data_IF_343190413811
#
_entry.id   IF_343190413811
#
_cell.length_a   1.000
_cell.length_b   1.000
_cell.length_c   1.000
_cell.angle_alpha   90.00
_cell.angle_beta   90.00
_cell.angle_gamma   90.00
#
_symmetry.space_group_name_H-M   'P 1'
#
loop_
_entity.id
_entity.type
_entity.pdbx_description
1 polymer ?
#
# COMPACT_ATOMS: atom_id res chain seq x y z
N UNK A 1 2.07 -22.34 -2.93
CA UNK A 1 2.65 -21.58 -1.80
C UNK A 1 2.71 -22.59 -0.33
N UNK A 2 4.21 -22.64 -0.03
CA UNK A 2 4.52 -23.56 0.92
C UNK A 2 3.83 -22.63 2.54
N UNK A 3 3.54 -23.63 3.58
CA UNK A 3 2.30 -22.79 4.42
C UNK A 3 3.32 -22.03 5.30
N UNK A 4 4.38 -21.65 5.12
CA UNK A 4 5.40 -20.55 5.53
C UNK A 4 5.70 -19.25 4.54
N UNK A 5 4.86 -19.05 3.61
CA UNK A 5 5.05 -17.90 3.02
C UNK A 5 3.41 -17.43 2.79
N UNK A 6 2.30 -18.43 2.94
CA UNK A 6 1.17 -18.20 2.90
C UNK A 6 0.75 -16.57 3.62
N UNK A 7 0.60 -15.74 2.60
CA UNK A 7 0.18 -14.56 3.32
C UNK A 7 -1.44 -14.09 2.21
N UNK A 8 -1.57 -14.86 1.23
CA UNK A 8 -2.88 -14.75 -0.10
C UNK A 8 -3.54 -16.25 -0.19
N UNK A 9 -4.49 -15.99 -1.39
CA UNK A 9 -5.30 -17.12 -1.52
C UNK A 9 -4.42 -17.85 -3.20
N UNK A 10 -3.70 -16.74 -3.54
CA UNK A 10 -3.13 -17.31 -4.86
C UNK A 10 -2.48 -15.49 -5.34
N UNK A 11 -0.76 -16.12 -6.30
CA UNK A 11 -0.07 -15.47 -6.96
C UNK A 11 -0.30 -14.88 -8.35
N UNK A 12 -1.23 -15.86 -8.48
CA UNK A 12 -1.52 -15.80 -10.19
C UNK A 12 -2.95 -15.44 -10.27
N UNK A 13 -3.69 -15.43 -9.55
CA UNK A 13 -5.61 -14.68 -9.42
C UNK A 13 -5.36 -13.76 -8.87
N UNK A 14 -6.49 -13.03 -9.21
CA UNK A 14 -7.02 -12.60 -7.53
C UNK A 14 -8.06 -13.60 -6.78
N UNK A 15 -8.10 -13.15 -5.48
CA UNK A 15 -9.22 -13.95 -4.77
C UNK A 15 -8.70 -12.95 -3.20
N UNK A 16 -9.94 -12.58 -2.54
CA UNK A 16 -9.88 -12.10 -1.47
C UNK A 16 -10.09 -13.11 -0.73
N UNK A 17 -9.17 -12.48 0.28
CA UNK A 17 -8.85 -13.43 2.40
C UNK A 17 -10.18 -13.35 2.47
N UNK A 18 -10.08 -14.79 2.54
CA UNK A 18 -11.74 -15.21 3.22
C UNK A 18 -11.85 -15.03 4.92
N UNK A 19 -11.98 -13.35 5.01
CA UNK A 19 -12.59 -13.18 7.16
C UNK A 19 -13.97 -13.75 7.54
N UNK A 20 -13.51 -13.56 9.01
CA UNK A 20 -15.00 -13.90 9.14
C UNK A 20 -15.65 -12.20 9.57
N UNK A 21 -17.33 -12.72 9.34
CA UNK A 21 -18.01 -11.52 9.63
C UNK A 21 -17.98 -10.66 10.74
N UNK A 22 -17.86 -9.29 10.59
CA UNK A 22 -17.83 -8.55 12.11
C UNK A 22 -18.89 -7.70 11.82
N UNK A 23 -19.79 -7.61 12.93
CA UNK A 23 -21.08 -6.61 12.75
C UNK A 23 -20.80 -5.35 13.73
N UNK A 24 -20.83 -3.94 12.20
CA UNK A 24 -20.71 -2.49 12.92
C UNK A 24 -21.73 -2.33 13.16
N UNK A 25 -22.87 -2.38 13.61
CA UNK A 25 -24.12 -1.99 13.57
C UNK A 25 -24.98 -2.56 12.34
N UNK A 26 -25.69 -1.85 11.50
CA UNK A 26 -26.61 -2.66 10.36
C UNK A 26 -25.12 -2.68 8.99
N UNK A 27 -23.76 -2.32 8.91
CA UNK A 27 -23.17 -2.19 8.11
C UNK A 27 -21.90 -3.10 8.82
N UNK A 28 -22.30 -4.61 8.03
CA UNK A 28 -21.17 -5.66 8.48
C UNK A 28 -19.85 -5.38 7.26
N UNK A 29 -18.83 -6.29 8.24
CA UNK A 29 -17.50 -6.06 7.90
C UNK A 29 -17.09 -7.90 7.40
N UNK A 30 -16.16 -7.71 6.73
CA UNK A 30 -15.77 -9.08 6.40
C UNK A 30 -16.37 -10.45 5.54
N UNK A 31 -16.17 -11.29 5.89
CA UNK A 31 -16.35 -12.48 4.54
C UNK A 31 -16.78 -12.24 2.90
N UNK A 32 -17.82 -12.23 2.81
CA UNK A 32 -18.66 -11.86 1.74
C UNK A 32 -18.83 -10.34 1.29
N UNK A 33 -18.98 -9.72 2.19
CA UNK A 33 -19.20 -8.35 1.81
C UNK A 33 -18.19 -7.33 1.68
N UNK A 34 -18.94 -6.45 1.03
CA UNK A 34 -17.81 -5.38 -0.27
C UNK A 34 -16.62 -5.06 1.02
N UNK A 35 -15.99 -4.10 0.24
CA UNK A 35 -14.77 -3.64 0.78
C UNK A 35 -15.31 -2.24 1.22
N UNK A 36 -15.69 -1.94 2.81
CA UNK A 36 -15.95 -0.78 2.80
C UNK A 36 -15.12 0.42 3.21
N UNK A 37 -15.69 1.66 2.66
CA UNK A 37 -14.94 2.67 2.75
C UNK A 37 -15.11 3.23 4.08
N UNK A 38 -14.10 4.04 4.89
CA UNK A 38 -14.63 4.96 5.81
C UNK A 38 -13.46 6.27 5.94
N UNK A 39 -14.18 7.20 6.43
CA UNK A 39 -13.22 8.42 6.91
C UNK A 39 -13.24 8.67 8.25
N UNK A 40 -12.82 9.50 9.00
CA UNK A 40 -12.39 10.43 9.95
C UNK A 40 -12.47 11.81 10.03
N UNK A 41 -13.33 12.21 10.76
CA UNK A 41 -13.54 13.26 11.28
C UNK A 41 -12.76 14.22 11.52
N UNK A 42 -12.31 15.65 11.27
CA UNK A 42 -11.21 16.52 11.62
C UNK A 42 -11.61 17.81 12.93
N UNK A 43 -13.10 17.68 12.88
CA UNK A 43 -13.40 18.10 14.32
C UNK A 43 -13.52 18.41 15.52
N UNK A 44 -13.30 18.87 16.13
CA UNK A 44 -13.56 19.16 17.45
C UNK A 44 -14.34 18.30 18.26
N UNK A 45 -14.62 16.91 18.79
CA UNK A 45 -15.68 16.35 19.07
C UNK A 45 -16.02 16.55 19.80
N UNK A 46 -15.92 17.84 21.09
CA UNK A 46 -16.70 18.40 21.53
C UNK A 46 -18.12 19.20 21.23
N UNK A 47 -17.34 19.96 19.96
CA UNK A 47 -18.54 20.98 19.02
C UNK A 47 -19.46 19.98 18.20
N UNK A 48 -20.71 19.37 19.06
CA UNK A 48 -21.39 18.48 18.42
C UNK A 48 -22.12 18.82 17.16
N UNK A 49 -22.03 20.35 17.07
CA UNK A 49 -23.24 20.46 15.64
C UNK A 49 -21.82 20.49 14.50
N UNK A 50 -21.15 21.08 14.49
CA UNK A 50 -19.95 20.86 13.78
C UNK A 50 -19.05 19.08 13.19
N UNK A 51 -19.42 18.42 14.17
CA UNK A 51 -19.47 16.99 14.25
C UNK A 51 -20.11 16.33 13.42
N UNK A 52 -21.43 16.60 13.59
CA UNK A 52 -22.30 16.27 12.95
C UNK A 52 -22.92 16.65 11.50
N UNK A 53 -22.48 17.91 11.70
CA UNK A 53 -22.43 18.56 9.54
C UNK A 53 -21.35 17.96 8.91
N UNK A 54 -20.20 17.91 9.69
CA UNK A 54 -19.10 16.99 8.67
C UNK A 54 -19.06 15.51 8.73
N UNK A 55 -20.06 15.04 9.45
CA UNK A 55 -19.87 13.91 9.75
C UNK A 55 -21.23 13.55 8.65
N UNK A 56 -22.30 14.32 8.18
CA UNK A 56 -23.18 13.98 7.28
C UNK A 56 -22.67 14.39 5.67
N UNK A 57 -21.73 15.29 5.82
CA UNK A 57 -20.81 15.38 4.19
C UNK A 57 -20.22 14.29 3.90
N UNK A 58 -19.10 13.42 4.77
CA UNK A 58 -18.31 12.34 4.71
C UNK A 58 -19.34 11.29 4.36
N UNK A 59 -20.58 11.52 5.10
CA UNK A 59 -21.62 9.83 4.59
C UNK A 59 -22.33 10.37 2.82
N UNK A 60 -22.64 11.82 3.03
CA UNK A 60 -23.08 12.32 1.48
C UNK A 60 -22.37 12.15 0.75
N UNK A 61 -20.89 11.79 0.97
CA UNK A 61 -20.15 11.33 -0.21
C UNK A 61 -19.84 9.58 -0.12
N UNK A 62 -20.34 9.08 0.44
CA UNK A 62 -20.28 7.60 0.84
C UNK A 62 -19.06 6.93 1.53
N UNK A 63 -19.16 7.72 2.52
CA UNK A 63 -18.85 7.30 3.57
C UNK A 63 -19.79 5.78 4.91
N UNK A 64 -19.08 4.94 4.73
CA UNK A 64 -19.90 3.65 5.63
C UNK A 64 -19.29 3.51 6.68
N UNK A 65 -18.57 4.01 7.57
CA UNK A 65 -18.34 4.03 8.82
C UNK A 65 -17.84 5.67 8.99
N UNK A 66 -17.98 6.24 10.30
CA UNK A 66 -17.79 7.55 10.76
C UNK A 66 -16.79 6.98 12.08
N UNK A 67 -15.20 7.71 11.63
CA UNK A 67 -14.55 7.58 13.17
C UNK A 67 -14.71 8.76 13.75
N UNK A 68 -14.07 9.40 14.55
CA UNK A 68 -14.68 10.35 16.05
C UNK A 68 -13.80 10.40 16.70
N UNK A 69 -12.86 11.33 16.66
CA UNK A 69 -11.52 11.35 17.99
C UNK A 69 -12.60 10.78 19.58
N UNK A 70 -12.21 10.55 20.20
CA UNK A 70 -12.42 10.58 21.55
C UNK A 70 -11.83 10.34 22.66
N UNK A 71 -10.95 11.20 23.23
CA UNK A 71 -9.50 11.29 23.74
C UNK A 71 -9.70 11.29 25.17
N UNK A 72 -10.99 11.88 25.82
CA UNK A 72 -11.09 11.38 27.26
C UNK A 72 -12.45 11.41 27.15
N UNK A 73 -13.03 11.08 28.74
CA UNK A 73 -14.27 10.52 29.32
C UNK A 73 -15.52 11.31 28.53
N UNK A 74 -15.27 12.90 28.55
CA UNK A 74 -15.60 14.08 28.32
C UNK A 74 -16.37 13.77 26.52
N UNK A 75 -15.32 13.96 25.83
CA UNK A 75 -15.23 13.35 24.49
C UNK A 75 -16.44 12.11 24.13
N UNK A 76 -16.10 11.07 25.19
CA UNK A 76 -16.60 9.81 25.01
C UNK A 76 -18.16 9.35 25.38
N UNK A 77 -18.58 10.31 26.55
CA UNK A 77 -19.68 10.70 26.22
C UNK A 77 -21.04 11.60 25.27
N UNK A 78 -20.26 12.84 24.78
CA UNK A 78 -20.57 13.89 23.65
C UNK A 78 -20.69 13.05 22.75
N UNK A 79 -20.00 11.75 22.25
CA UNK A 79 -20.77 10.32 20.99
C UNK A 79 -21.72 10.12 21.27
N UNK A 80 -22.62 10.15 22.23
CA UNK A 80 -23.99 9.74 22.61
C UNK A 80 -25.09 11.08 21.66
N UNK A 81 -24.65 12.21 22.31
CA UNK A 81 -25.60 13.32 21.67
C UNK A 81 -24.96 13.73 20.09
N UNK A 82 -23.90 13.46 19.81
CA UNK A 82 -23.49 13.34 18.14
C UNK A 82 -24.39 12.20 17.40
N UNK A 83 -24.21 11.03 18.01
CA UNK A 83 -25.07 9.93 17.43
C UNK A 83 -26.66 9.99 17.14
N UNK A 84 -27.29 10.83 18.04
CA UNK A 84 -28.45 11.39 18.55
C UNK A 84 -28.88 11.66 17.63
N UNK A 85 -28.28 13.07 17.32
CA UNK A 85 -28.53 14.30 16.24
C UNK A 85 -28.42 13.93 15.09
N UNK A 86 -27.39 13.27 14.53
CA UNK A 86 -27.47 12.34 13.51
C UNK A 86 -28.68 11.31 13.29
N UNK A 87 -28.92 10.72 13.95
CA UNK A 87 -29.88 9.68 13.93
C UNK A 87 -31.51 10.31 13.74
N UNK A 88 -31.55 11.74 14.62
CA UNK A 88 -32.57 12.40 14.71
C UNK A 88 -32.78 12.97 12.46
N UNK A 89 -31.64 13.20 12.52
CA UNK A 89 -31.54 13.54 10.69
C UNK A 89 -31.50 12.32 9.90
N UNK A 90 -31.47 11.41 10.51
CA UNK A 90 -32.23 10.25 9.34
C UNK A 90 -30.71 9.37 9.14
N UNK A 91 -29.69 10.00 9.69
CA UNK A 91 -28.60 9.22 9.08
C UNK A 91 -27.92 8.20 10.51
N UNK A 92 -28.03 6.74 9.85
CA UNK A 92 -27.95 5.55 10.47
C UNK A 92 -26.36 5.28 10.46
N UNK A 93 -25.74 5.61 9.80
CA UNK A 93 -24.45 4.87 9.91
C UNK A 93 -23.78 5.13 11.06
N UNK A 94 -23.47 3.98 11.21
CA UNK A 94 -21.79 3.57 12.13
C UNK A 94 -21.37 4.49 12.82
N UNK A 95 -20.26 4.72 13.99
CA UNK A 95 -19.58 5.19 14.94
C UNK A 95 -18.90 4.32 15.06
N UNK A 96 -17.33 5.07 14.96
CA UNK A 96 -16.04 4.69 15.15
C UNK A 96 -15.70 5.62 16.26
N UNK A 97 -15.38 4.95 17.77
CA UNK A 97 -14.68 5.62 18.51
C UNK A 97 -13.40 5.39 18.49
N UNK A 98 -12.44 6.56 18.06
CA UNK A 98 -10.81 6.85 17.98
C UNK A 98 -9.94 7.12 19.29
N UNK A 99 -9.41 6.18 19.59
CA UNK A 99 -8.98 6.12 21.26
C UNK A 99 -7.61 5.58 21.36
N UNK A 100 -6.51 6.60 22.17
CA UNK A 100 -5.51 6.17 22.25
C UNK A 100 -4.74 5.99 23.71
N UNK A 101 -5.19 6.71 24.23
CA UNK A 101 -4.49 6.59 25.35
C UNK A 101 -5.34 6.27 27.13
N UNK A 102 -7.01 6.51 26.90
CA UNK A 102 -7.47 6.22 28.04
C UNK A 102 -8.35 5.15 28.20
N UNK A 103 -7.75 4.11 28.68
CA UNK A 103 -9.32 3.01 28.38
C UNK A 103 -10.59 3.08 29.31
N UNK A 104 -10.86 4.43 30.46
CA UNK A 104 -11.81 4.26 31.26
C UNK A 104 -13.28 5.47 29.56
N UNK A 105 -12.04 5.89 28.75
CA UNK A 105 -12.95 6.28 27.94
C UNK A 105 -13.21 5.58 26.77
N UNK A 106 -12.79 4.41 26.53
CA UNK A 106 -12.59 3.09 25.68
C UNK A 106 -14.27 2.44 26.20
N UNK A 107 -13.89 2.52 27.52
CA UNK A 107 -15.39 1.39 28.37
C UNK A 107 -16.73 2.35 27.81
N UNK A 108 -16.42 3.56 28.26
CA UNK A 108 -17.74 4.37 27.93
C UNK A 108 -18.49 4.91 26.58
N UNK A 109 -17.12 4.97 25.58
CA UNK A 109 -17.66 4.79 24.34
C UNK A 109 -17.81 3.12 23.44
N UNK A 110 -17.61 2.63 24.31
CA UNK A 110 -18.12 0.80 23.66
C UNK A 110 -19.71 0.58 24.17
N UNK A 111 -20.08 1.49 25.10
CA UNK A 111 -21.63 1.37 25.00
C UNK A 111 -22.61 2.41 24.46
N UNK A 112 -22.07 3.10 23.86
CA UNK A 112 -22.37 4.07 22.98
C UNK A 112 -22.31 4.16 21.77
N UNK A 113 -21.45 3.61 20.81
CA UNK A 113 -20.95 3.43 19.67
C UNK A 113 -20.71 2.10 19.02
N UNK A 114 -21.00 1.78 17.57
CA UNK A 114 -21.04 0.28 17.01
C UNK A 114 -19.30 -0.29 16.86
N UNK A 115 -18.49 0.52 16.82
CA UNK A 115 -16.93 0.36 17.37
C UNK A 115 -16.13 0.89 17.93
N UNK A 116 -15.34 0.72 18.84
CA UNK A 116 -13.85 1.27 19.24
C UNK A 116 -12.77 0.79 18.46
N UNK A 117 -11.68 1.96 18.26
CA UNK A 117 -10.71 1.50 17.95
C UNK A 117 -9.37 2.04 18.79
N UNK A 118 -8.40 0.94 19.32
CA UNK A 118 -7.93 0.63 20.26
C UNK A 118 -5.93 1.17 19.56
N UNK A 119 -5.00 1.36 20.14
CA UNK A 119 -4.01 1.12 19.98
C UNK A 119 -3.43 0.42 21.27
N UNK A 120 -2.26 -0.77 20.45
CA UNK A 120 -1.45 -1.63 21.71
C UNK A 120 -0.77 -0.94 22.38
N UNK A 121 0.10 -0.29 21.44
CA UNK A 121 1.65 0.57 22.37
C UNK A 121 0.77 1.77 23.19
N UNK A 122 0.05 2.28 23.26
CA UNK A 122 -0.40 3.61 24.19
C UNK A 122 -1.55 2.79 25.02
N UNK A 123 -1.96 2.22 25.00
CA UNK A 123 -3.42 1.41 25.48
C UNK A 123 -2.68 1.03 27.20
N UNK A 124 -1.67 0.18 27.38
CA UNK A 124 -1.58 -0.47 28.66
C UNK A 124 -0.08 0.36 29.26
N UNK A 125 0.74 0.73 28.27
CA UNK A 125 1.64 1.37 28.68
C UNK A 125 1.69 2.88 28.36
N UNK A 126 2.76 3.65 28.75
CA UNK A 126 3.32 5.27 29.14
C UNK A 126 4.57 5.12 28.43
N UNK A 127 4.86 5.16 27.47
CA UNK A 127 6.45 5.04 26.95
C UNK A 127 7.58 6.09 27.85
N UNK A 128 7.89 5.34 28.12
CA UNK A 128 9.50 5.38 29.33
C UNK A 128 10.27 5.55 28.56
N UNK A 129 10.67 6.78 27.93
CA UNK A 129 11.98 6.24 26.83
C UNK A 129 13.19 6.14 28.00
N UNK A 130 13.52 5.10 28.26
CA UNK A 130 14.43 4.43 29.00
C UNK A 130 14.83 2.82 28.44
N UNK A 131 16.18 2.76 27.93
CA UNK A 131 16.28 1.74 27.67
C UNK A 131 16.31 0.75 28.64
N UNK A 132 15.22 -0.08 28.44
CA UNK A 132 15.21 -1.32 29.54
C UNK A 132 15.20 -2.34 28.84
N UNK A 133 16.21 -3.22 28.75
CA UNK A 133 16.22 -4.75 28.21
C UNK A 133 14.94 -5.82 29.20
N UNK A 134 14.49 -5.96 28.15
CA UNK A 134 13.35 -6.92 29.29
C UNK A 134 13.85 -8.74 28.90
N UNK A 135 13.90 -9.15 30.40
CA UNK A 135 14.19 -10.46 30.61
C UNK A 135 12.68 -11.32 30.30
N UNK A 136 12.77 -12.46 29.81
CA UNK A 136 11.27 -13.32 29.38
C UNK A 136 10.33 -13.06 30.79
N UNK A 137 10.78 -12.77 31.88
CA UNK A 137 10.07 -12.82 32.91
C UNK A 137 8.93 -11.79 33.07
N UNK A 138 10.30 -10.31 32.44
CA UNK A 138 9.69 -9.06 32.81
C UNK A 138 8.84 -9.01 31.54
N UNK A 139 8.92 -9.21 30.62
CA UNK A 139 7.99 -9.50 29.62
C UNK A 139 6.47 -10.37 29.75
N UNK A 140 6.29 -11.39 30.59
CA UNK A 140 5.67 -11.73 31.18
C UNK A 140 4.70 -11.16 31.81
N UNK A 141 5.21 -10.32 32.57
CA UNK A 141 4.52 -9.42 33.55
C UNK A 141 4.39 -8.60 32.63
N UNK A 142 4.59 -7.32 32.12
CA UNK A 142 3.91 -6.81 31.35
C UNK A 142 2.85 -7.32 30.32
N UNK A 143 2.53 -8.86 29.89
CA UNK A 143 1.61 -9.54 29.53
C UNK A 143 0.37 -9.52 30.27
N UNK A 144 0.76 -9.74 31.54
CA UNK A 144 0.05 -9.79 32.65
C UNK A 144 -0.91 -8.81 33.07
N UNK A 145 0.10 -7.30 33.11
CA UNK A 145 -0.58 -6.02 33.11
C UNK A 145 -1.36 -5.65 32.06
N UNK A 146 -0.98 -5.97 31.03
CA UNK A 146 -1.85 -5.75 29.30
C UNK A 146 -2.94 -6.47 29.96
N UNK A 147 -3.11 -7.75 30.10
CA UNK A 147 -4.37 -8.65 29.89
C UNK A 147 -5.02 -7.90 30.93
N UNK A 148 -4.81 -7.98 31.98
CA UNK A 148 -5.63 -6.85 33.80
C UNK A 148 -6.35 -5.43 33.30
N UNK A 149 -5.79 -4.73 32.41
CA UNK A 149 -5.88 -3.42 31.75
C UNK A 149 -7.27 -3.51 31.04
N UNK A 150 -6.95 -4.61 29.87
CA UNK A 150 -7.90 -5.15 28.72
C UNK A 150 -9.08 -5.15 28.59
N UNK A 151 -8.98 -6.60 29.43
CA UNK A 151 -9.49 -7.56 29.58
C UNK A 151 -11.19 -6.93 30.05
N UNK A 152 -11.46 -5.86 30.71
CA UNK A 152 -12.40 -4.67 31.16
C UNK A 152 -13.14 -4.35 29.63
N UNK A 153 -12.17 -3.91 28.70
CA UNK A 153 -12.93 -3.26 27.17
C UNK A 153 -13.23 -4.36 26.79
N UNK A 154 -12.81 -5.80 26.54
CA UNK A 154 -13.34 -7.05 26.01
C UNK A 154 -14.57 -7.46 26.48
N UNK A 155 -14.70 -7.05 27.93
CA UNK A 155 -15.88 -7.74 28.32
C UNK A 155 -17.33 -6.75 28.15
N UNK A 156 -16.67 -5.43 28.34
CA UNK A 156 -17.92 -4.23 27.80
C UNK A 156 -17.88 -4.46 26.25
N UNK A 157 -17.41 -4.53 25.50
CA UNK A 157 -17.23 -5.11 24.13
C UNK A 157 -18.26 -6.15 23.82
N UNK A 158 -18.11 -7.05 24.36
CA UNK A 158 -19.13 -8.12 24.14
C UNK A 158 -20.47 -8.37 24.67
N UNK A 159 -20.37 -7.24 25.99
CA UNK A 159 -21.56 -7.14 26.31
C UNK A 159 -22.38 -6.19 25.48
N UNK A 160 -22.05 -5.24 24.69
CA UNK A 160 -22.54 -4.16 24.25
C UNK A 160 -22.49 -4.48 23.11
N UNK A 161 -22.42 -5.46 22.45
CA UNK A 161 -22.54 -6.10 20.77
C UNK A 161 -21.30 -4.93 20.29
N UNK A 162 -20.33 -4.43 21.03
CA UNK A 162 -19.64 -2.95 19.79
C UNK A 162 -18.04 -3.88 19.48
N UNK A 163 -17.81 -3.52 18.45
CA UNK A 163 -16.92 -4.18 17.45
C UNK A 163 -15.43 -3.17 18.01
N UNK A 164 -14.22 -4.03 18.55
CA UNK A 164 -13.36 -3.74 18.60
C UNK A 164 -12.62 -3.33 17.49
N UNK A 165 -11.26 -2.50 16.86
CA UNK A 165 -10.03 -2.49 16.24
C UNK A 165 -8.79 -2.33 16.98
N UNK A 166 -7.93 -3.26 16.73
CA UNK A 166 -6.70 -3.36 17.29
C UNK A 166 -5.79 -2.68 16.12
N UNK A 167 -5.83 -1.74 16.56
CA UNK A 167 -4.56 -0.73 15.36
C UNK A 167 -3.07 -0.17 16.05
N UNK A 168 -2.05 -1.12 15.31
CA UNK A 168 -0.72 -0.99 15.71
C UNK A 168 -0.42 0.11 14.63
N UNK A 169 0.35 0.75 15.19
CA UNK A 169 0.85 2.02 14.20
C UNK A 169 2.47 1.90 14.28
N UNK A 170 3.27 2.15 13.30
CA UNK A 170 4.79 2.01 13.55
C UNK A 170 5.18 2.78 14.48
N UNK A 171 5.22 3.85 14.25
CA UNK A 171 5.96 5.02 15.23
C UNK A 171 5.09 5.24 16.56
N UNK A 172 4.21 4.00 16.92
CA UNK A 172 3.98 3.70 18.65
C UNK A 172 4.17 2.84 19.37
N UNK A 173 5.03 1.92 18.76
CA UNK A 173 5.26 0.68 19.25
C UNK A 173 5.28 0.60 20.66
N UNK A 174 5.12 0.00 21.37
CA UNK A 174 5.48 -0.02 23.05
C UNK A 174 7.28 -0.78 23.20
N UNK A 175 7.65 0.44 24.55
CA UNK A 175 8.83 0.10 24.57
C UNK A 175 9.51 -1.70 24.85
N UNK A 176 8.69 -2.65 25.52
CA UNK A 176 8.74 -4.31 25.09
C UNK A 176 8.88 -4.65 24.08
N UNK A 177 7.95 -4.29 22.87
CA UNK A 177 7.82 -4.93 21.74
C UNK A 177 9.56 -4.09 20.72
N UNK A 178 9.80 -2.82 21.08
CA UNK A 178 10.71 -2.88 20.31
C UNK A 178 12.21 -3.24 20.79
N UNK A 179 12.33 -3.45 22.30
CA UNK A 179 13.19 -4.09 23.01
C UNK A 179 13.30 -5.77 21.95
N UNK A 180 12.29 -6.69 22.42
CA UNK A 180 12.02 -7.58 21.60
C UNK A 180 12.05 -8.30 20.44
N UNK A 181 11.66 -7.33 19.62
CA UNK A 181 11.69 -8.04 18.10
C UNK A 181 11.50 -6.09 17.08
N UNK A 182 12.53 -5.12 17.81
CA UNK A 182 13.00 -4.08 17.26
C UNK A 182 11.84 -3.05 16.47
N UNK A 183 12.13 -1.99 16.26
CA UNK A 183 11.18 -1.26 15.57
C UNK A 183 10.92 -2.16 13.79
N UNK A 184 9.97 -3.27 13.55
CA UNK A 184 9.90 -4.17 12.21
C UNK A 184 8.48 -4.39 11.75
N UNK A 185 8.53 -4.90 10.79
CA UNK A 185 7.25 -5.30 10.77
C UNK A 185 6.63 -6.75 11.74
N UNK A 186 7.34 -7.07 12.20
CA UNK A 186 7.23 -8.15 13.02
C UNK A 186 6.90 -7.44 14.52
N UNK A 187 7.46 -6.68 14.79
CA UNK A 187 7.25 -5.75 16.07
C UNK A 187 6.01 -5.58 16.15
N UNK A 188 5.52 -4.88 15.00
CA UNK A 188 4.11 -4.66 14.77
C UNK A 188 2.83 -5.35 14.77
N UNK A 189 3.03 -6.67 14.56
CA UNK A 189 1.94 -7.89 14.53
C UNK A 189 1.97 -8.09 15.54
N UNK A 190 3.29 -8.80 16.29
CA UNK A 190 2.88 -8.70 17.54
C UNK A 190 2.51 -7.94 18.60
N UNK A 191 2.52 -6.72 18.62
CA UNK A 191 2.26 -5.84 19.38
C UNK A 191 0.70 -6.23 19.13
N UNK A 192 -0.17 -6.41 18.00
CA UNK A 192 -1.63 -6.96 17.73
C UNK A 192 -1.84 -8.31 18.33
N UNK A 193 -1.51 -9.39 17.66
CA UNK A 193 -1.38 -10.48 18.26
C UNK A 193 -1.34 -10.76 19.72
N UNK A 194 -0.94 -9.57 20.55
CA UNK A 194 -1.04 -9.77 22.15
C UNK A 194 -2.19 -9.33 22.55
N UNK A 195 -2.69 -8.38 22.06
CA UNK A 195 -4.34 -7.91 22.18
C UNK A 195 -5.17 -9.04 21.90
N UNK A 196 -4.98 -9.42 20.45
CA UNK A 196 -5.74 -10.60 19.91
C UNK A 196 -6.01 -11.90 20.85
N UNK A 197 -4.60 -12.13 21.27
CA UNK A 197 -4.53 -13.31 21.79
C UNK A 197 -5.80 -13.34 23.16
N UNK A 198 -5.63 -12.14 23.75
CA UNK A 198 -6.51 -12.09 25.22
C UNK A 198 -8.09 -12.07 24.60
N UNK A 199 -8.39 -11.30 23.83
CA UNK A 199 -9.62 -11.32 22.94
C UNK A 199 -10.22 -12.78 22.25
N UNK A 200 -9.71 -13.57 22.18
CA UNK A 200 -9.61 -15.10 21.79
C UNK A 200 -9.92 -15.79 23.49
N UNK A 201 -8.67 -15.70 24.47
CA UNK A 201 -9.24 -16.24 25.68
C UNK A 201 -10.53 -16.00 26.28
N UNK A 202 -11.25 -14.39 25.67
CA UNK A 202 -12.66 -14.42 25.98
C UNK A 202 -13.63 -14.56 25.65
N UNK A 203 -13.22 -15.32 24.26
CA UNK A 203 -13.77 -15.91 23.36
C UNK A 203 -15.10 -14.62 22.75
N UNK A 204 -14.05 -13.69 22.14
CA UNK A 204 -14.47 -12.29 22.00
C UNK A 204 -14.04 -12.20 20.27
N UNK A 205 -15.08 -12.23 19.16
CA UNK A 205 -14.66 -11.99 18.07
C UNK A 205 -14.77 -11.15 17.14
N UNK A 206 -15.64 -10.09 17.68
CA UNK A 206 -15.73 -8.81 16.70
C UNK A 206 -14.74 -7.97 17.08
N UNK A 207 -13.67 -8.57 16.23
CA UNK A 207 -12.58 -7.67 15.99
C UNK A 207 -11.62 -7.33 14.81
N UNK A 208 -11.22 -6.31 14.28
CA UNK A 208 -10.94 -5.93 12.83
C UNK A 208 -9.26 -5.15 13.55
N UNK A 209 -8.33 -5.59 12.44
CA UNK A 209 -6.82 -5.65 12.78
C UNK A 209 -6.61 -4.29 11.76
N UNK A 210 -5.30 -3.48 12.09
CA UNK A 210 -4.78 -2.68 11.25
C UNK A 210 -3.39 -2.34 11.64
N UNK A 211 -2.42 -2.31 10.80
CA UNK A 211 -0.91 -2.50 10.41
C UNK A 211 -0.50 -0.91 9.66
N UNK A 212 -0.26 -0.03 10.70
CA UNK A 212 -0.10 1.05 9.89
C UNK A 212 1.48 1.52 9.59
N UNK A 213 1.94 2.16 8.75
CA UNK A 213 3.13 2.57 8.69
C UNK A 213 3.21 3.94 7.64
N UNK A 214 4.05 5.02 7.79
CA UNK A 214 3.91 5.92 6.49
C UNK A 214 4.95 5.78 5.36
N UNK A 215 5.76 4.42 5.47
CA UNK A 215 6.37 3.63 4.98
C UNK A 215 5.37 2.84 4.21
N UNK A 216 4.78 2.48 2.66
CA UNK A 216 4.19 1.47 2.41
C UNK A 216 4.65 -0.21 2.46
N UNK A 217 6.39 0.08 2.28
CA UNK A 217 7.02 -0.97 2.06
C UNK A 217 6.66 -2.13 3.56
N UNK A 218 6.95 -1.03 4.75
CA UNK A 218 6.94 -2.15 6.28
C UNK A 218 5.22 -2.37 6.35
N UNK A 219 4.30 -0.86 5.79
CA UNK A 219 3.20 -1.87 5.88
C UNK A 219 2.30 -2.94 5.05
N UNK A 220 3.14 -2.97 3.91
CA UNK A 220 2.84 -4.10 3.16
C UNK A 220 2.97 -5.23 3.77
N UNK A 221 4.07 -5.35 4.01
CA UNK A 221 4.82 -6.53 4.68
C UNK A 221 4.28 -7.08 6.25
N UNK A 222 3.73 -6.02 7.15
CA UNK A 222 3.21 -5.83 8.33
C UNK A 222 1.66 -6.84 8.23
N UNK A 223 1.04 -6.50 7.63
CA UNK A 223 0.04 -7.21 6.96
C UNK A 223 0.25 -8.61 6.43
N UNK A 224 0.96 -8.95 5.51
CA UNK A 224 1.66 -9.98 4.95
C UNK A 224 2.01 -10.99 6.03
N UNK A 225 2.66 -10.91 6.86
CA UNK A 225 2.99 -11.17 8.09
C UNK A 225 1.93 -11.22 8.98
N UNK A 226 1.20 -10.70 9.34
CA UNK A 226 -0.31 -10.46 9.94
C UNK A 226 -0.90 -11.46 9.67
N UNK A 227 -1.32 -11.83 8.46
CA UNK A 227 -2.25 -12.98 8.01
C UNK A 227 -1.38 -14.01 7.64
N UNK A 228 -0.13 -14.28 7.99
CA UNK A 228 0.68 -15.67 7.82
C UNK A 228 0.55 -16.25 9.05
N UNK A 229 0.39 -15.20 10.36
CA UNK A 229 0.67 -15.53 11.90
C UNK A 229 -0.91 -15.50 11.93
N UNK A 230 -1.69 -14.91 11.62
CA UNK A 230 -3.33 -15.43 11.75
C UNK A 230 -3.93 -16.74 11.66
N UNK A 231 -3.22 -17.03 10.40
CA UNK A 231 -3.48 -18.53 9.43
C UNK A 231 -2.90 -19.77 10.32
N UNK A 232 -1.28 -19.44 10.73
CA UNK A 232 -0.70 -20.30 11.90
C UNK A 232 -1.38 -20.31 13.24
N UNK A 233 -2.16 -19.63 13.66
CA UNK A 233 -2.86 -19.68 15.15
C UNK A 233 -4.20 -19.80 14.81
N UNK A 234 -4.82 -20.07 13.50
CA UNK A 234 -6.29 -20.53 13.26
C UNK A 234 -7.31 -19.19 13.15
N UNK A 235 -6.27 -18.51 13.13
CA UNK A 235 -7.86 -17.07 13.10
C UNK A 235 -7.84 -16.44 11.66
N UNK A 236 -8.53 -15.51 11.64
CA UNK A 236 -9.33 -14.94 9.85
C UNK A 236 -9.61 -13.78 10.22
N UNK A 237 -9.16 -12.81 11.09
CA UNK A 237 -10.11 -11.23 11.28
C UNK A 237 -10.08 -10.35 10.14
N UNK A 238 -10.98 -9.67 9.93
CA UNK A 238 -11.04 -8.54 8.75
C UNK A 238 -9.95 -7.19 8.98
N UNK A 239 -9.63 -6.91 7.88
CA UNK A 239 -8.28 -6.35 7.60
C UNK A 239 -8.76 -4.99 7.35
N UNK A 240 -8.59 -3.83 8.30
CA UNK A 240 -8.76 -2.20 8.11
C UNK A 240 -6.99 -1.65 7.29
N UNK A 241 -7.17 -1.50 6.46
CA UNK A 241 -6.12 -1.26 5.25
C UNK A 241 -6.19 0.61 5.74
N UNK A 242 -4.51 1.25 5.30
CA UNK A 242 -4.70 2.23 5.08
C UNK A 242 -3.50 3.03 5.83
N UNK A 243 -2.63 3.88 4.45
CA UNK A 243 -1.45 4.66 4.64
C UNK A 243 -1.51 5.88 6.18
N UNK A 244 -1.03 6.17 7.00
CA UNK A 244 -0.50 7.07 7.71
C UNK A 244 0.27 8.07 7.15
N UNK A 245 0.38 9.36 7.35
CA UNK A 245 1.03 10.33 7.03
C UNK A 245 0.80 10.63 5.37
N UNK A 246 -0.10 9.76 4.70
CA UNK A 246 -0.26 9.70 3.48
C UNK A 246 0.51 11.55 2.36
N UNK A 247 0.13 12.48 3.10
CA UNK A 247 0.65 13.37 2.07
C UNK A 247 -0.63 14.20 2.22
N UNK A 248 -0.36 15.92 0.82
CA UNK A 248 -1.06 16.20 0.62
C UNK A 248 -1.43 16.16 -1.17
N UNK A 249 -2.90 16.41 -1.65
CA UNK A 249 -2.65 15.88 -3.16
C UNK A 249 -1.99 15.06 -3.61
N UNK A 250 -1.54 15.29 -4.72
CA UNK A 250 -1.45 13.76 -5.71
C UNK A 250 -0.32 13.06 -5.24
N UNK A 251 0.99 13.56 -3.65
CA UNK A 251 1.94 12.69 -3.73
C UNK A 251 0.88 11.78 -2.06
N UNK A 252 -0.25 12.52 -1.71
CA UNK A 252 -1.16 11.42 -0.59
C UNK A 252 -1.76 10.45 -1.43
N UNK A 253 -2.35 10.67 -2.39
CA UNK A 253 -2.84 9.89 -3.30
C UNK A 253 -2.20 8.73 -3.78
N UNK A 254 -0.85 9.38 -4.32
CA UNK A 254 -0.04 8.15 -4.79
C UNK A 254 0.37 7.41 -3.95
N UNK A 255 0.86 7.71 -2.82
CA UNK A 255 1.59 6.70 -1.18
C UNK A 255 0.26 6.00 -1.32
N UNK A 256 -0.85 6.29 -1.19
CA UNK A 256 -2.36 5.72 -0.83
C UNK A 256 -2.28 4.80 -1.81
N UNK A 257 -2.58 4.77 -3.03
CA UNK A 257 -2.63 3.71 -4.03
C UNK A 257 -1.20 2.52 -4.39
N UNK A 258 -0.11 3.10 -3.79
CA UNK A 258 0.79 2.53 -3.54
C UNK A 258 1.38 1.22 -2.43
N UNK A 259 0.34 1.98 -1.35
CA UNK A 259 0.10 0.95 0.12
C UNK A 259 -0.76 -0.10 0.15
N UNK A 260 -2.15 0.46 -0.28
CA UNK A 260 -3.48 0.08 -0.06
C UNK A 260 -3.81 -0.94 -1.38
N UNK A 261 -3.33 -0.28 -2.41
CA UNK A 261 -3.71 -0.81 -3.86
C UNK A 261 -2.73 -2.08 -4.04
N UNK A 262 -1.30 -2.36 -3.48
CA UNK A 262 -0.73 -3.28 -3.27
C UNK A 262 -1.44 -4.76 -2.49
N UNK A 263 -1.42 -4.32 -1.31
CA UNK A 263 -2.89 -5.27 -0.20
C UNK A 263 -4.01 -5.48 -0.98
N UNK A 264 -4.93 -4.75 -1.28
CA UNK A 264 -6.07 -5.27 -2.78
C UNK A 264 -5.66 -6.04 -3.43
N UNK A 265 -4.12 -5.76 -4.11
CA UNK A 265 -3.85 -6.72 -5.40
C UNK A 265 -3.46 -8.25 -4.45
N UNK A 266 -3.59 -8.03 -3.55
CA UNK A 266 -3.26 -9.18 -2.61
C UNK A 266 -4.47 -10.10 -2.17
N UNK A 267 -5.72 -9.68 -2.38
CA UNK A 267 -6.50 -9.73 -1.99
C UNK A 267 -6.83 -9.68 -0.45
N UNK A 268 -6.37 -8.73 0.14
CA UNK A 268 -6.37 -8.48 1.88
C UNK A 268 -7.07 -7.48 1.98
N UNK A 269 -8.02 -7.10 2.75
CA UNK A 269 -8.37 -5.65 3.22
C UNK A 269 -10.11 -5.61 3.07
N UNK A 270 -10.16 -5.52 3.89
CA UNK A 270 -12.17 -5.56 4.47
C UNK A 270 -12.88 -4.19 4.38
N UNK A 271 -11.92 -3.57 4.83
CA UNK A 271 -11.92 -1.50 4.83
C UNK A 271 -11.21 -1.12 4.84
N UNK A 272 -11.15 -0.02 4.25
CA UNK A 272 -9.71 1.01 3.95
C UNK A 272 -10.47 2.25 4.06
N UNK A 273 -9.50 2.81 4.53
CA UNK A 273 -9.34 4.54 4.70
C UNK A 273 -7.93 5.19 4.36
N UNK A 274 -8.49 6.60 2.82
CA UNK A 274 -7.10 7.00 2.24
C UNK A 274 -7.13 8.09 3.89
N UNK A 275 -5.67 8.18 3.71
CA UNK A 275 -5.58 9.82 4.85
C UNK A 275 -5.07 10.90 4.07
N UNK A 276 -6.11 11.86 3.57
CA UNK A 276 -5.20 12.57 3.18
C UNK A 276 -5.16 14.38 3.83
N UNK A 277 -4.21 14.81 4.11
CA UNK A 277 -4.83 16.77 4.77
C UNK A 277 -5.37 17.39 3.91
N UNK A 278 -6.58 16.75 4.05
CA UNK A 278 -7.47 17.32 2.93
C UNK A 278 -8.84 17.22 3.83
N UNK A 279 -10.11 17.96 3.68
CA UNK A 279 -11.49 17.77 3.79
C UNK A 279 -11.70 16.29 4.13
N UNK A 280 -12.15 15.51 4.86
CA UNK A 280 -12.17 14.53 5.19
C UNK A 280 -13.22 13.21 3.87
N UNK A 281 -13.98 14.63 3.15
CA UNK A 281 -15.37 14.17 2.84
C UNK A 281 -14.11 13.95 0.96
N UNK A 282 -12.71 13.77 0.80
CA UNK A 282 -12.23 14.25 -0.46
C UNK A 282 -11.50 12.70 -0.06
N UNK A 283 -11.35 12.46 1.36
CA UNK A 283 -10.65 10.99 1.19
C UNK A 283 -11.43 9.87 0.58
N UNK A 284 -13.23 10.25 0.49
CA UNK A 284 -13.83 9.05 -0.30
C UNK A 284 -13.99 8.62 -1.49
N UNK A 285 -13.72 9.37 -2.59
CA UNK A 285 -13.52 9.31 -3.72
C UNK A 285 -12.30 8.77 -3.95
N UNK A 286 -11.40 8.76 -3.46
CA UNK A 286 -9.80 8.35 -3.68
C UNK A 286 -9.90 6.70 -3.58
N UNK A 287 -10.55 6.42 -2.10
CA UNK A 287 -10.43 5.20 -1.45
C UNK A 287 -11.88 4.72 -2.15
N UNK A 288 -12.53 5.12 -2.79
CA UNK A 288 -14.02 4.33 -3.76
C UNK A 288 -13.47 4.00 -5.19
N UNK A 289 -12.16 4.79 -5.72
CA UNK A 289 -11.79 4.85 -6.91
C UNK A 289 -10.54 3.44 -6.56
N UNK A 290 -10.58 2.92 -5.37
CA UNK A 290 -9.09 2.04 -5.56
C UNK A 290 -9.81 0.75 -5.13
N UNK A 291 -11.17 0.83 -4.58
CA UNK A 291 -12.49 -0.37 -3.65
C UNK A 291 -12.46 -0.80 -5.51
N UNK A 292 -13.39 0.28 -6.36
CA UNK A 292 -14.28 -0.50 -7.09
C UNK A 292 -13.35 -1.15 -8.67
N UNK A 293 -12.12 -0.57 -8.81
CA UNK A 293 -11.10 -1.48 -9.33
C UNK A 293 -11.09 -3.29 -9.29
N UNK A 294 -11.90 -3.78 -8.26
CA UNK A 294 -12.00 -4.81 -7.33
C UNK A 294 -13.18 -5.44 -7.32
N UNK A 295 -14.63 -4.68 -7.51
CA UNK A 295 -15.41 -5.00 -7.41
C UNK A 295 -15.65 -6.25 -8.88
N UNK A 296 -15.52 -5.74 -9.97
CA UNK A 296 -15.98 -6.00 -11.13
C UNK A 296 -14.83 -6.91 -11.79
N UNK A 297 -13.71 -7.32 -11.12
CA UNK A 297 -12.28 -8.05 -11.51
C UNK A 297 -12.97 -8.91 -12.35
N UNK A 298 -12.72 -8.70 -13.77
CA UNK A 298 -12.67 -9.80 -14.62
C UNK A 298 -11.91 -11.15 -14.57
N UNK A 299 -12.44 -12.07 -15.06
CA UNK A 299 -11.60 -13.50 -15.74
C UNK A 299 -10.71 -12.49 -16.71
N UNK A 300 -9.43 -13.08 -16.69
CA UNK A 300 -8.18 -13.20 -17.03
C UNK A 300 -7.00 -14.25 -17.75
N UNK A 301 -6.26 -13.76 -18.72
CA UNK A 301 -5.67 -15.34 -19.36
C UNK A 301 -4.59 -15.99 -18.34
N UNK A 302 -5.07 -16.88 -18.16
CA UNK A 302 -4.59 -17.74 -17.24
C UNK A 302 -2.46 -17.71 -17.09
N UNK A 303 -2.32 -17.02 -15.98
CA UNK A 303 -1.03 -17.53 -15.86
C UNK A 303 -0.09 -18.78 -15.34
N UNK A 304 1.02 -19.34 -15.93
CA UNK A 304 1.88 -20.32 -15.36
C UNK A 304 1.59 -20.05 -13.80
N UNK A 305 1.74 -21.16 -13.17
CA UNK A 305 1.94 -21.51 -11.29
C UNK A 305 3.99 -21.73 -10.99
N UNK A 306 4.43 -20.57 -10.41
CA UNK A 306 5.80 -20.85 -10.10
C UNK A 306 5.77 -20.53 -8.60
N UNK A 307 6.03 -21.60 -8.12
CA UNK A 307 5.87 -21.34 -6.63
C UNK A 307 7.07 -21.83 -6.06
N UNK A 308 8.37 -22.04 -6.66
CA UNK A 308 9.90 -22.07 -5.82
C UNK A 308 10.50 -20.74 -6.56
N UNK A 309 10.74 -19.75 -6.04
CA UNK A 309 11.18 -18.54 -5.84
C UNK A 309 12.15 -17.59 -4.62
N UNK A 310 13.09 -17.34 -4.65
CA UNK A 310 13.98 -16.81 -3.80
C UNK A 310 13.22 -15.22 -3.41
N UNK A 311 12.35 -14.97 -3.14
CA UNK A 311 11.74 -13.17 -2.39
C UNK A 311 10.90 -13.58 -1.47
N UNK A 312 11.30 -13.38 -0.66
CA UNK A 312 10.21 -13.04 0.89
C UNK A 312 9.51 -11.93 0.57
N UNK A 313 8.03 -12.45 0.93
CA UNK A 313 6.98 -11.35 0.73
C UNK A 313 6.77 -11.03 1.72
N UNK A 314 7.67 -11.25 3.01
CA UNK A 314 7.92 -10.35 4.67
C UNK A 314 8.96 -9.30 4.58
N UNK A 315 9.57 -9.24 3.51
CA UNK A 315 11.21 -8.32 4.04
C UNK A 315 11.38 -7.66 2.33
N UNK A 316 12.08 -6.83 2.57
CA UNK A 316 12.43 -6.37 0.88
C UNK A 316 14.24 -7.00 1.33
N UNK A 317 14.42 -6.80 -0.30
CA UNK A 317 16.14 -7.37 -0.48
C UNK A 317 16.47 -6.34 -1.65
N UNK A 318 17.12 -5.49 -2.04
CA UNK A 318 17.10 -4.62 -3.11
C UNK A 318 17.83 -5.82 -4.11
N UNK A 319 17.08 -6.23 -4.96
CA UNK A 319 17.69 -7.07 -6.02
C UNK A 319 19.36 -6.52 -6.77
N UNK A 320 20.00 -7.58 -7.14
CA UNK A 320 21.45 -7.34 -7.13
C UNK A 320 21.28 -7.03 -8.72
N UNK A 321 21.73 -6.15 -9.56
CA UNK A 321 21.08 -6.12 -11.12
C UNK A 321 23.06 -5.47 -11.66
N UNK A 322 22.71 -5.77 -12.85
CA UNK A 322 24.36 -5.39 -13.77
C UNK A 322 23.61 -3.89 -13.75
N UNK A 323 25.10 -3.08 -14.25
CA UNK A 323 24.63 -1.68 -14.67
C UNK A 323 24.99 -1.66 -15.83
N UNK A 324 24.26 -0.95 -16.79
CA UNK A 324 23.98 -1.02 -17.93
C UNK A 324 23.72 0.95 -18.47
N UNK A 325 25.27 1.67 -18.31
CA UNK A 325 25.25 2.94 -18.92
C UNK A 325 24.87 3.66 -17.49
N UNK A 326 23.36 3.99 -17.49
CA UNK A 326 23.10 4.54 -15.36
C UNK A 326 21.82 3.98 -14.68
N UNK A 327 21.36 2.81 -16.00
CA UNK A 327 20.39 1.84 -15.50
C UNK A 327 20.86 0.77 -14.33
N UNK A 328 20.38 -0.03 -13.45
CA UNK A 328 20.65 -1.06 -12.43
C UNK A 328 22.09 -0.86 -11.68
N UNK A 329 22.46 -1.70 -11.28
CA UNK A 329 23.34 -1.90 -10.09
C UNK A 329 23.41 -0.62 -8.94
N UNK A 330 24.24 0.04 -8.64
CA UNK A 330 24.40 1.11 -7.75
C UNK A 330 23.42 2.62 -8.16
N UNK A 331 22.96 2.60 -9.51
CA UNK A 331 22.19 3.83 -10.12
C UNK A 331 20.68 4.10 -9.47
N UNK A 332 20.41 5.25 -9.09
CA UNK A 332 19.45 5.73 -8.67
C UNK A 332 18.32 5.48 -10.02
N UNK A 333 17.13 4.95 -9.92
CA UNK A 333 15.83 4.93 -10.25
C UNK A 333 15.56 6.04 -11.73
N UNK A 334 15.67 5.49 -13.02
CA UNK A 334 15.42 6.60 -14.15
C UNK A 334 14.36 6.79 -14.58
N UNK A 335 13.87 7.72 -15.28
CA UNK A 335 12.40 7.93 -15.54
C UNK A 335 12.47 8.19 -17.22
N UNK A 336 11.63 7.46 -17.85
CA UNK A 336 11.30 7.36 -18.79
C UNK A 336 9.81 8.28 -19.35
N UNK A 337 9.63 9.22 -20.36
CA UNK A 337 8.17 10.00 -20.41
C UNK A 337 8.19 9.13 -22.16
N UNK A 338 7.08 8.53 -22.54
CA UNK A 338 6.78 8.43 -23.15
C UNK A 338 5.68 9.08 -24.08
N UNK A 339 6.28 9.60 -25.28
CA UNK A 339 5.51 10.65 -26.12
C UNK A 339 5.44 10.35 -27.66
N UNK A 340 5.36 8.48 -27.60
CA UNK A 340 5.25 7.86 -28.76
C UNK A 340 3.88 8.22 -29.70
N UNK A 341 2.80 8.61 -29.35
CA UNK A 341 1.50 9.36 -29.35
C UNK A 341 1.66 10.55 -29.31
N UNK A 342 2.30 11.66 -29.16
CA UNK A 342 2.75 12.97 -29.66
C UNK A 342 2.14 13.46 -30.80
N UNK A 343 2.01 14.36 -31.76
CA UNK A 343 2.08 14.25 -33.01
C UNK A 343 3.36 14.90 -33.37
N UNK A 344 3.84 15.55 -32.69
CA UNK A 344 5.27 16.44 -32.74
C UNK A 344 5.85 16.63 -31.30
N UNK A 345 7.08 16.45 -31.62
CA UNK A 345 8.32 16.79 -30.64
C UNK A 345 8.91 17.56 -30.53
N UNK A 346 8.68 18.94 -29.69
CA UNK A 346 9.01 20.00 -29.94
C UNK A 346 9.93 20.97 -28.91
N UNK A 347 11.00 21.99 -28.52
CA UNK A 347 11.56 22.38 -27.44
C UNK A 347 10.40 22.64 -26.14
N UNK A 348 9.10 22.54 -26.60
CA UNK A 348 7.78 22.79 -25.69
C UNK A 348 7.61 21.92 -25.03
N UNK A 349 7.62 20.49 -25.86
CA UNK A 349 7.34 19.03 -25.01
C UNK A 349 8.30 19.08 -24.12
N UNK A 350 9.47 19.11 -24.07
CA UNK A 350 10.55 19.06 -23.37
C UNK A 350 10.79 19.85 -22.05
N UNK A 351 10.13 21.19 -22.19
CA UNK A 351 9.89 21.84 -21.16
C UNK A 351 8.37 21.04 -20.05
N UNK A 352 7.44 20.69 -20.76
CA UNK A 352 6.61 20.18 -19.86
C UNK A 352 7.58 18.97 -19.00
N UNK A 353 8.64 18.58 -19.33
CA UNK A 353 9.15 17.26 -19.12
C UNK A 353 10.20 17.75 -17.97
N UNK A 354 10.73 19.08 -17.51
CA UNK A 354 11.34 19.69 -16.62
C UNK A 354 12.77 20.44 -17.62
N UNK A 355 12.55 20.29 -18.76
CA UNK A 355 13.89 20.96 -19.37
C UNK A 355 13.51 22.26 -19.94
N UNK A 356 14.54 23.10 -19.68
CA UNK A 356 14.02 25.13 -20.01
C UNK A 356 15.51 25.41 -21.31
N UNK A 357 15.03 25.73 -22.28
CA UNK A 357 15.89 26.22 -23.19
C UNK A 357 15.76 27.53 -23.08
N UNK A 358 17.27 27.75 -23.49
CA UNK A 358 17.98 29.10 -23.15
C UNK A 358 18.43 29.83 -24.80
N UNK A 359 17.31 30.52 -25.59
CA UNK A 359 17.43 30.60 -26.65
C UNK A 359 18.82 31.75 -27.08
N UNK A 360 19.14 32.71 -26.12
CA UNK A 360 20.16 33.57 -26.29
C UNK A 360 22.01 32.91 -25.98
N UNK A 361 21.79 31.41 -25.16
CA UNK A 361 22.62 30.79 -25.21
C UNK A 361 23.37 29.52 -26.01
N UNK A 362 21.98 29.04 -26.73
CA UNK A 362 21.78 27.87 -26.97
C UNK A 362 21.89 26.64 -26.22
N UNK A 363 21.19 26.64 -25.13
CA UNK A 363 21.53 25.74 -23.88
C UNK A 363 20.21 25.11 -23.55
N UNK A 364 20.29 24.24 -22.91
CA UNK A 364 19.72 23.61 -21.57
C UNK A 364 20.11 23.62 -20.67
N UNK A 365 18.61 24.48 -19.69
CA UNK A 365 18.52 23.66 -18.33
C UNK A 365 17.78 22.73 -18.45
N UNK A 366 18.22 21.97 -16.57
CA UNK A 366 17.56 20.67 -16.25
C UNK A 366 17.03 21.16 -14.72
N UNK A 367 16.03 20.79 -14.96
CA UNK A 367 15.05 21.47 -13.58
C UNK A 367 15.08 19.62 -12.50
N UNK A 368 14.33 19.46 -11.21
CA UNK A 368 14.53 18.31 -10.62
C UNK A 368 13.68 17.71 -11.00
N UNK A 369 12.64 17.72 -11.81
CA UNK A 369 11.77 16.83 -12.34
C UNK A 369 12.18 16.38 -13.87
N UNK A 370 12.89 16.71 -14.17
CA UNK A 370 13.61 16.41 -15.82
C UNK A 370 13.76 14.85 -16.02
N UNK A 371 13.00 14.23 -16.62
CA UNK A 371 13.16 12.99 -17.52
C UNK A 371 14.47 12.51 -18.00
N UNK A 372 15.12 11.32 -17.43
CA UNK A 372 16.34 10.80 -17.86
C UNK A 372 16.18 9.96 -19.56
N UNK A 373 14.80 10.14 -20.18
CA UNK A 373 14.77 9.31 -21.49
C UNK A 373 13.62 9.48 -21.80
N UNK A 374 13.54 9.81 -23.50
CA UNK A 374 12.16 9.58 -24.13
C UNK A 374 11.92 8.71 -25.16
N UNK A 375 11.07 8.32 -24.76
CA UNK A 375 10.34 7.24 -26.26
C UNK A 375 9.70 8.14 -26.85
N UNK A 376 10.46 8.08 -28.01
CA UNK A 376 9.62 8.53 -29.35
C UNK A 376 9.26 8.04 -30.53
N UNK A 377 9.36 6.78 -30.22
CA UNK A 377 8.76 5.67 -31.61
C UNK A 377 9.38 5.54 -33.00
N UNK A 378 9.14 5.96 -34.30
CA UNK A 378 9.40 6.45 -34.95
C UNK A 378 9.45 7.66 -35.55
N UNK A 379 9.35 8.71 -34.46
CA UNK A 379 9.40 10.00 -35.00
C UNK A 379 11.24 10.37 -35.16
N UNK A 380 11.44 11.72 -35.20
CA UNK A 380 12.29 12.47 -35.53
C UNK A 380 12.63 13.51 -34.88
N UNK A 381 13.83 13.99 -34.03
CA UNK A 381 13.84 15.24 -33.53
C UNK A 381 14.96 15.66 -34.39
N UNK A 382 14.19 17.14 -34.61
CA UNK A 382 15.21 18.33 -35.50
C UNK A 382 15.72 19.00 -34.93
N UNK A 383 16.20 19.57 -33.60
CA UNK A 383 16.28 20.56 -32.76
C UNK A 383 17.61 19.85 -31.97
N UNK A 384 18.71 20.60 -31.44
CA UNK A 384 19.89 19.93 -30.12
C UNK A 384 19.21 19.44 -28.97
N UNK A 385 19.58 18.89 -28.88
CA UNK A 385 18.75 17.83 -27.27
C UNK A 385 19.71 18.41 -26.26
N UNK A 386 18.73 18.42 -24.80
CA UNK A 386 19.70 18.20 -23.29
C UNK A 386 20.95 17.51 -23.42
N UNK A 387 22.04 17.50 -22.91
CA UNK A 387 23.14 16.43 -23.02
C UNK A 387 22.98 15.41 -22.21
N UNK A 388 21.96 15.18 -21.83
CA UNK A 388 21.66 14.21 -20.62
C UNK A 388 20.82 13.28 -20.92
N UNK A 389 19.63 13.85 -21.83
CA UNK A 389 18.68 13.02 -22.48
C UNK A 389 19.11 12.28 -23.24
N UNK A 390 18.52 11.00 -23.32
CA UNK A 390 18.58 9.68 -23.93
C UNK A 390 16.99 9.34 -24.90
N UNK A 391 17.47 8.96 -26.00
CA UNK A 391 16.42 9.29 -26.90
C UNK A 391 15.93 7.48 -27.39
N UNK A 392 14.80 6.64 -26.83
CA UNK A 392 14.55 6.07 -27.05
C UNK A 392 13.89 5.57 -28.35
N UNK A 393 14.09 5.43 -29.42
CA UNK A 393 13.76 4.66 -30.57
C UNK A 393 13.29 3.43 -31.00
N UNK A 394 11.90 3.36 -31.58
CA UNK A 394 12.00 1.97 -32.59
C UNK A 394 13.39 1.69 -33.63
N UNK A 395 13.32 0.49 -33.44
CA UNK A 395 14.75 0.10 -34.14
C UNK A 395 14.90 -0.27 -35.66
N UNK A 396 14.22 -0.20 -35.98
CA UNK A 396 13.89 0.06 -37.81
C UNK A 396 14.16 1.49 -38.30
N UNK A 397 14.11 2.37 -37.44
CA UNK A 397 14.37 3.76 -37.28
C UNK A 397 16.07 3.90 -37.08
N UNK A 398 16.06 3.51 -35.93
CA UNK A 398 17.33 3.82 -35.12
C UNK A 398 18.57 3.02 -35.95
N UNK A 399 17.99 2.02 -36.65
CA UNK A 399 19.32 1.10 -37.45
C UNK A 399 19.94 2.11 -38.41
N UNK A 400 18.76 2.51 -39.03
CA UNK A 400 19.48 3.35 -40.24
C UNK A 400 19.93 4.89 -40.45
N UNK A 401 19.64 5.19 -39.07
CA UNK A 401 19.88 7.05 -38.63
C UNK A 401 20.64 6.41 -36.58
N UNK A 402 21.88 6.23 -36.29
CA UNK A 402 22.66 5.97 -35.32
C UNK A 402 23.14 7.52 -34.77
N UNK A 403 22.21 8.48 -34.41
CA UNK A 403 22.40 9.59 -33.75
C UNK A 403 22.95 9.35 -32.63
N UNK A 404 23.88 10.34 -32.09
CA UNK A 404 24.18 11.05 -30.33
C UNK A 404 23.14 10.34 -29.46
N UNK A 405 22.94 10.13 -28.45
CA UNK A 405 21.75 10.34 -27.32
C UNK A 405 21.10 9.32 -27.81
N UNK A 406 21.05 8.22 -28.98
CA UNK A 406 19.22 7.57 -29.40
C UNK A 406 20.29 6.33 -29.29
N UNK A 407 19.32 5.51 -28.32
CA UNK A 407 19.47 3.52 -28.33
C UNK A 407 17.96 3.43 -28.77
N UNK A 408 18.05 2.30 -29.27
CA UNK A 408 17.19 1.61 -30.11
C UNK A 408 16.12 0.81 -28.77
N UNK A 409 14.89 0.86 -29.36
CA UNK A 409 14.22 -0.28 -28.63
C UNK A 409 13.90 -0.94 -29.93
N UNK A 410 14.45 -2.64 -28.94
CA UNK A 410 13.74 -3.90 -29.84
C UNK A 410 13.49 -4.68 -29.32
N UNK A 411 12.54 -5.79 -29.76
CA UNK A 411 11.30 -6.29 -29.59
C UNK A 411 12.10 -7.99 -29.50
N UNK A 412 11.62 -8.96 -29.05
CA UNK A 412 12.14 -10.39 -28.58
C UNK A 412 12.78 -10.89 -30.41
N UNK A 413 11.66 -11.08 -31.07
CA UNK A 413 12.18 -11.53 -32.03
C UNK A 413 13.66 -10.64 -32.94
N UNK A 414 13.23 -9.54 -32.87
CA UNK A 414 14.63 -8.48 -33.85
C UNK A 414 15.47 -8.72 -32.88
N UNK A 415 15.94 -8.86 -31.47
CA UNK A 415 16.79 -9.18 -30.93
C UNK A 415 17.52 -10.35 -31.00
N UNK A 416 16.52 -11.54 -31.38
CA UNK A 416 16.98 -12.46 -31.08
C UNK A 416 17.49 -13.19 -32.84
N UNK A 417 17.18 -12.66 -33.69
CA UNK A 417 17.47 -12.86 -35.34
C UNK A 417 18.47 -11.64 -36.05
N UNK A 418 18.45 -10.43 -35.22
CA UNK A 418 19.77 -9.31 -35.65
C UNK A 418 20.60 -9.56 -34.83
N UNK A 419 22.27 -9.03 -35.50
CA UNK A 419 23.23 -8.21 -35.12
C UNK A 419 23.55 -6.79 -34.86
N UNK A 420 23.08 -6.62 -35.48
CA UNK A 420 23.47 -4.78 -35.32
C UNK A 420 22.75 -4.71 -33.94
N UNK A 421 23.37 -3.88 -32.73
CA UNK A 421 22.62 -3.22 -31.68
C UNK A 421 23.91 -2.21 -31.05
N UNK A 422 23.50 -1.42 -30.09
CA UNK A 422 24.26 0.05 -29.95
C UNK A 422 25.00 -0.86 -29.11
N UNK A 423 26.40 0.25 -28.74
CA UNK A 423 27.76 -0.91 -28.29
C UNK A 423 26.89 -0.58 -26.03
N UNK A 424 26.12 0.32 -26.42
CA UNK A 424 25.84 0.68 -24.46
C UNK A 424 25.00 0.45 -23.96
N UNK A 425 23.95 0.42 -24.89
CA UNK A 425 22.26 0.05 -24.18
C UNK A 425 21.59 0.33 -25.52
N UNK A 426 20.87 -1.13 -25.49
CA UNK A 426 19.51 -1.80 -26.36
C UNK A 426 18.56 -1.80 -25.12
N UNK A 427 17.37 -1.36 -25.33
CA UNK A 427 16.36 -1.73 -24.32
C UNK A 427 15.63 -2.58 -25.37
N UNK A 428 15.18 -4.07 -24.37
CA UNK A 428 14.98 -5.22 -24.68
C UNK A 428 13.11 -5.28 -24.97
N UNK A 429 12.40 -4.68 -25.43
CA UNK A 429 10.82 -4.91 -25.35
C UNK A 429 10.15 -6.65 -25.03
N UNK A 430 9.92 -7.17 -24.18
CA UNK A 430 8.89 -8.24 -23.86
C UNK A 430 7.93 -8.30 -22.93
N UNK A 431 7.25 -9.46 -23.16
CA UNK A 431 5.97 -9.98 -22.29
C UNK A 431 7.04 -11.37 -22.01
N UNK A 432 5.91 -11.65 -21.22
CA UNK A 432 5.83 -13.19 -20.37
C UNK A 432 6.20 -14.41 -21.34
N UNK A 433 5.60 -14.09 -22.39
CA UNK A 433 5.47 -14.98 -23.68
C UNK A 433 6.92 -15.11 -24.23
N UNK A 434 7.66 -13.97 -24.50
CA UNK A 434 8.85 -13.49 -24.98
C UNK A 434 9.80 -14.92 -24.49
N UNK A 435 9.65 -14.59 -23.29
CA UNK A 435 10.59 -15.37 -22.26
C UNK A 435 11.15 -16.98 -22.36
N UNK A 436 11.46 -16.96 -23.57
CA UNK A 436 12.43 -18.29 -24.10
C UNK A 436 13.73 -18.60 -23.95
N UNK A 437 14.23 -20.49 -23.13
CA UNK A 437 15.67 -20.22 -22.78
C UNK A 437 16.69 -19.86 -24.01
N UNK A 438 16.54 -19.46 -25.65
CA UNK A 438 17.41 -18.94 -26.15
C UNK A 438 17.29 -17.68 -25.56
N UNK A 439 16.22 -16.65 -25.68
CA UNK A 439 16.30 -14.81 -25.15
C UNK A 439 17.26 -15.18 -23.95
N UNK A 440 16.71 -15.94 -22.48
CA UNK A 440 17.85 -15.66 -21.32
C UNK A 440 18.95 -16.18 -21.47
N UNK A 441 19.60 -16.63 -22.41
CA UNK A 441 20.68 -17.36 -22.79
C UNK A 441 21.65 -15.80 -23.51
N UNK A 442 20.53 -15.15 -24.34
CA UNK A 442 21.30 -14.40 -24.92
C UNK A 442 21.83 -13.17 -24.22
N UNK A 443 20.77 -12.82 -23.06
CA UNK A 443 20.69 -11.95 -22.48
C UNK A 443 21.30 -11.67 -21.11
N UNK A 444 21.70 -12.92 -20.67
CA UNK A 444 22.86 -13.11 -19.60
C UNK A 444 24.11 -12.80 -20.29
N UNK A 445 24.58 -12.91 -21.50
CA UNK A 445 25.70 -12.54 -22.71
C UNK A 445 25.78 -10.85 -22.81
N UNK A 446 24.91 -10.60 -22.87
CA UNK A 446 24.67 -9.04 -23.20
C UNK A 446 24.73 -8.04 -22.03
N UNK A 447 25.80 -7.71 -21.95
CA UNK A 447 26.32 -6.35 -21.14
C UNK A 447 25.48 -5.23 -21.55
N UNK A 448 25.22 -5.06 -22.63
CA UNK A 448 24.08 -3.33 -23.22
C UNK A 448 22.77 -3.91 -23.45
N UNK A 449 22.09 -4.81 -23.02
CA UNK A 449 20.41 -5.38 -22.68
C UNK A 449 19.92 -4.58 -21.47
N UNK A 450 18.83 -3.51 -21.69
CA UNK A 450 18.40 -3.45 -20.83
C UNK A 450 16.51 -4.13 -20.92
N UNK A 451 15.94 -4.60 -20.02
CA UNK A 451 15.07 -4.81 -20.57
C UNK A 451 13.35 -4.18 -19.72
N UNK A 452 12.93 -3.73 -21.11
CA UNK A 452 11.49 -2.91 -21.02
C UNK A 452 10.59 -3.94 -21.21
N UNK A 453 10.01 -4.52 -19.83
CA UNK A 453 8.71 -5.28 -20.06
C UNK A 453 7.26 -4.80 -19.24
N UNK A 454 7.06 -5.58 -20.43
CA UNK A 454 5.55 -5.01 -20.49
C UNK A 454 3.74 -6.15 -20.19
N UNK A 455 3.55 -6.31 -20.57
CA UNK A 455 2.17 -7.02 -20.07
C UNK A 455 0.61 -6.64 -20.65
N UNK A 456 -0.17 -7.81 -21.21
CA UNK A 456 -1.17 -7.42 -21.91
C UNK A 456 -2.31 -8.13 -21.23
N UNK A 457 -2.09 -8.67 -20.20
CA UNK A 457 -2.88 -9.21 -18.96
C UNK A 457 -3.31 -8.48 -18.46
N UNK A 458 -5.06 -8.77 -18.14
CA UNK A 458 -5.45 -7.59 -16.88
C UNK A 458 -4.97 -8.00 -15.34
N UNK A 459 -4.39 -9.24 -15.23
CA UNK A 459 -3.78 -9.43 -13.95
C UNK A 459 -2.18 -8.92 -14.37
N UNK A 460 -2.00 -7.81 -14.78
CA UNK A 460 -0.64 -7.63 -15.28
C UNK A 460 0.41 -7.46 -14.24
N UNK A 461 -0.09 -7.47 -12.65
CA UNK A 461 0.80 -6.91 -11.93
C UNK A 461 1.52 -8.70 -11.22
N UNK A 462 0.72 -9.58 -11.49
CA UNK A 462 1.05 -11.09 -11.05
C UNK A 462 1.62 -11.77 -12.45
N UNK A 463 1.54 -11.15 -13.29
CA UNK A 463 2.72 -11.62 -14.68
C UNK A 463 3.46 -11.09 -15.44
N UNK A 464 3.86 -10.11 -14.46
CA UNK A 464 5.44 -9.48 -14.21
C UNK A 464 5.75 -9.84 -12.79
N UNK A 465 5.07 -10.04 -12.27
CA UNK A 465 5.70 -11.10 -11.11
C UNK A 465 6.22 -12.55 -11.36
N UNK A 466 5.41 -13.20 -12.40
CA UNK A 466 5.73 -14.37 -12.94
C UNK A 466 6.72 -14.35 -14.11
N UNK A 467 7.10 -13.37 -14.95
CA UNK A 467 8.29 -13.11 -15.54
C UNK A 467 9.49 -12.91 -14.48
N UNK A 468 9.45 -11.88 -13.78
CA UNK A 468 10.67 -12.00 -12.58
C UNK A 468 11.34 -12.97 -11.61
N UNK A 469 10.28 -14.00 -11.25
CA UNK A 469 10.62 -15.05 -10.98
C UNK A 469 11.03 -16.09 -11.73
N UNK A 470 11.30 -15.82 -13.43
CA UNK A 470 11.46 -16.72 -13.90
C UNK A 470 13.03 -16.27 -14.06
N UNK A 471 13.26 -14.53 -14.46
CA UNK A 471 14.06 -13.82 -14.83
C UNK A 471 15.52 -14.06 -13.43
N UNK A 472 15.07 -14.47 -12.36
CA UNK A 472 15.66 -15.14 -11.29
C UNK A 472 15.96 -16.40 -10.85
N UNK A 473 15.34 -17.15 -11.51
CA UNK A 473 15.58 -18.76 -11.14
C UNK A 473 16.95 -19.02 -12.85
N UNK A 474 17.06 -18.12 -13.18
CA UNK A 474 18.03 -18.72 -14.52
C UNK A 474 19.48 -17.72 -13.90
#
# INVERSE_FOLDING_TARGET
>A
MSESIKYCESLIRYQRLKTRVVHIGDVPLGGDFPIRVQSMTTTDSMDTKATVEQSIRMIEAGCEYVRITAPSIKEAQNLAEIKKELRKQGYTTPLIADIHFTPNAALEAARIVEKVRINPGNFADRKKFQEIEYTDQSYKDELDRIHDRFAPLVKVCKEEGCALRIGSNHGSLSDRILSRYGDTPLGMVESAMEFLRICENYNYHEIVLSMKSSNTRVMVQAYRLLVNKMDAEGMNYPLHLGVTEAGEGEDGRIKSAVGIGTLLEDGLGDTIRVSLTEEPEYEIPVAKSLVDRYAHRKEHEKIAVKTDFDLSPFEYQPRKTNSVLNIGGDNVPRVMADLALEPQINRETLTQLGYQYFEAEDKWGIGDFACDYIFINKMKLNFNLPGTLGVVQAYSVWKDNKLPQHYPQINATEYLEKSIFHSQLNFIYITLEDLTEKLITKLKNDPTAVLLIDTYNEHGMAEQRRLFMELMSE
#
